data_IF_015502596901
#
_entry.id   IF_015502596901
#
_cell.length_a   1.000
_cell.length_b   1.000
_cell.length_c   1.000
_cell.angle_alpha   90.00
_cell.angle_beta   90.00
_cell.angle_gamma   90.00
#
_symmetry.space_group_name_H-M   'P 1'
#
loop_
_entity.id
_entity.type
_entity.pdbx_description
1 polymer ?
#
# COMPACT_ATOMS: atom_id res chain seq x y z
N UNK A 1 20.26 1.21 59.42
CA UNK A 1 20.23 2.71 60.72
C UNK A 1 19.29 2.63 61.25
N UNK A 2 18.71 2.05 62.20
CA UNK A 2 17.36 1.73 62.99
C UNK A 2 17.58 1.39 64.72
N UNK A 3 17.95 2.26 65.30
CA UNK A 3 18.06 2.11 66.74
C UNK A 3 17.80 3.03 67.76
N UNK A 4 16.54 4.08 67.38
CA UNK A 4 15.95 5.23 68.08
C UNK A 4 14.75 5.36 68.45
N UNK A 5 14.39 4.12 68.75
CA UNK A 5 12.69 3.80 69.00
C UNK A 5 12.84 2.59 69.87
N UNK A 6 13.43 2.00 70.21
CA UNK A 6 13.56 0.94 71.38
C UNK A 6 13.07 1.12 73.12
N UNK A 7 13.25 2.69 73.42
CA UNK A 7 13.69 3.17 74.57
C UNK A 7 12.17 3.38 75.70
N UNK A 8 11.10 3.31 74.81
CA UNK A 8 9.80 4.35 76.02
C UNK A 8 8.80 3.21 75.81
N UNK A 9 8.96 1.64 75.22
CA UNK A 9 7.99 0.71 75.58
C UNK A 9 8.07 -0.17 76.69
N UNK A 10 8.24 -0.11 78.05
CA UNK A 10 7.87 -0.98 79.06
C UNK A 10 7.44 -2.00 79.01
N UNK A 11 7.61 -3.44 78.07
CA UNK A 11 6.99 -4.21 78.15
C UNK A 11 7.16 -5.75 78.81
N UNK A 12 6.16 -5.62 80.01
CA UNK A 12 7.22 -7.23 80.49
C UNK A 12 6.67 -8.14 79.78
N UNK A 13 7.09 -9.20 79.38
CA UNK A 13 6.60 -10.75 78.77
C UNK A 13 5.83 -11.61 79.73
N UNK A 14 5.28 -12.18 79.22
CA UNK A 14 3.76 -13.14 79.73
C UNK A 14 4.62 -14.34 80.30
N UNK A 15 4.73 -14.30 81.31
CA UNK A 15 4.81 -16.08 82.03
C UNK A 15 3.21 -16.14 82.90
N UNK A 16 2.01 -17.15 82.17
CA UNK A 16 1.94 -18.33 82.34
C UNK A 16 1.85 -18.73 84.07
N UNK A 17 0.48 -18.50 83.99
CA UNK A 17 -0.53 -19.83 84.70
C UNK A 17 0.31 -20.75 85.90
N UNK A 18 -0.35 -20.51 87.10
CA UNK A 18 -0.10 -20.92 87.98
C UNK A 18 -1.50 -20.84 89.12
N UNK A 19 -2.63 -21.61 88.92
CA UNK A 19 -3.46 -21.93 90.10
C UNK A 19 -3.10 -21.51 91.45
N UNK A 20 -4.40 -20.89 92.08
CA UNK A 20 -5.19 -21.53 93.65
C UNK A 20 -6.01 -20.76 94.01
N UNK A 21 -6.84 -21.68 94.29
CA UNK A 21 -8.30 -21.85 94.84
C UNK A 21 -8.45 -20.46 95.93
N UNK A 22 -9.90 -20.10 96.13
CA UNK A 22 -10.55 -19.12 96.87
C UNK A 22 -11.16 -19.81 97.98
N UNK A 23 -10.61 -19.69 99.27
CA UNK A 23 -11.47 -19.67 100.30
C UNK A 23 -11.25 -18.98 101.53
N UNK A 24 -12.39 -18.03 101.76
CA UNK A 24 -12.05 -17.91 103.46
C UNK A 24 -11.92 -17.18 103.97
N UNK A 25 -11.36 -16.11 104.44
CA UNK A 25 -11.84 -15.93 105.88
C UNK A 25 -12.37 -14.19 106.07
N UNK A 26 -13.68 -14.44 106.86
CA UNK A 26 -14.14 -13.07 107.40
C UNK A 26 -13.71 -12.41 108.38
N UNK A 27 -14.18 -11.77 108.38
CA UNK A 27 -12.92 -10.67 109.65
C UNK A 27 -12.84 -10.79 111.19
N UNK A 28 -11.68 -10.56 111.43
CA UNK A 28 -11.07 -10.35 112.95
C UNK A 28 -11.74 -9.66 113.45
N UNK A 29 -13.03 -9.47 113.64
CA UNK A 29 -14.03 -8.35 114.83
C UNK A 29 -13.12 -9.18 116.25
N UNK A 30 -12.79 -8.73 117.43
CA UNK A 30 -12.75 -8.23 118.67
C UNK A 30 -11.18 -8.19 118.92
N UNK A 31 -10.74 -7.66 120.07
CA UNK A 31 -12.02 -6.97 121.46
C UNK A 31 -11.22 -5.43 121.54
N UNK A 32 -12.30 -4.47 121.97
CA UNK A 32 -12.60 -3.91 122.89
C UNK A 32 -13.29 -5.05 123.91
N UNK A 33 -12.99 -5.00 124.64
CA UNK A 33 -12.86 -4.20 126.23
C UNK A 33 -12.39 -4.56 127.42
N UNK A 34 -12.11 -3.30 128.30
CA UNK A 34 -12.69 -3.22 129.53
C UNK A 34 -11.39 -2.16 130.17
N UNK A 35 -11.87 -0.72 130.25
CA UNK A 35 -11.79 -0.20 131.79
C UNK A 35 -11.66 -0.86 132.75
N UNK A 36 -10.80 -1.37 133.19
CA UNK A 36 -10.33 -2.32 134.62
C UNK A 36 -10.35 -0.80 135.68
N UNK A 37 -11.06 -0.52 135.42
CA UNK A 37 -11.22 0.93 136.90
C UNK A 37 -11.01 0.09 138.09
N UNK A 38 -10.05 -0.54 138.91
CA UNK A 38 -10.18 -1.37 139.69
C UNK A 38 -8.71 -0.83 141.16
N UNK A 39 -8.67 0.82 141.85
CA UNK A 39 -8.31 1.48 142.64
C UNK A 39 -7.12 0.39 143.09
N UNK A 40 -6.20 0.48 142.56
CA UNK A 40 -4.54 0.64 143.94
C UNK A 40 -4.48 1.62 143.90
N UNK A 41 -4.94 2.34 144.80
CA UNK A 41 -4.69 3.57 145.24
C UNK A 41 -3.30 3.41 146.03
N UNK A 42 -2.11 3.50 145.31
CA UNK A 42 -0.86 3.53 145.75
C UNK A 42 -0.51 5.28 145.36
N UNK A 43 -0.55 5.82 146.72
CA UNK A 43 -0.36 7.46 147.12
C UNK A 43 0.32 8.11 146.29
N UNK A 44 -0.08 8.99 145.37
CA UNK A 44 0.42 9.20 144.43
C UNK A 44 1.69 10.44 144.91
N UNK A 45 2.61 10.13 144.33
CA UNK A 45 3.82 11.32 144.69
C UNK A 45 3.45 12.48 143.71
N UNK A 46 3.32 13.77 144.36
CA UNK A 46 3.21 14.76 143.10
C UNK A 46 4.06 14.90 142.28
N UNK A 47 5.48 14.52 142.07
CA UNK A 47 5.96 14.05 140.91
C UNK A 47 5.10 12.96 139.83
N UNK A 48 4.94 11.94 139.98
CA UNK A 48 4.22 10.77 139.07
C UNK A 48 2.87 11.51 138.46
N UNK A 49 2.38 12.61 139.40
CA UNK A 49 0.92 13.28 138.90
C UNK A 49 1.34 14.39 137.99
N UNK A 50 2.33 14.79 138.43
CA UNK A 50 2.68 15.71 137.48
C UNK A 50 2.97 15.15 135.97
N UNK A 51 4.09 14.14 136.09
CA UNK A 51 4.52 13.48 135.29
C UNK A 51 3.35 12.99 134.23
N UNK A 52 2.24 12.19 134.86
CA UNK A 52 0.88 11.87 133.93
C UNK A 52 0.43 13.03 133.69
N UNK A 53 -0.12 14.42 134.63
CA UNK A 53 -0.52 15.19 133.78
C UNK A 53 0.34 15.84 132.43
N UNK A 54 1.77 15.99 132.43
CA UNK A 54 2.45 16.20 131.47
C UNK A 54 2.50 15.28 130.21
N UNK A 55 2.26 14.19 130.06
CA UNK A 55 1.88 13.43 129.33
C UNK A 55 0.75 13.10 128.57
N UNK A 56 -0.21 13.31 129.53
CA UNK A 56 -1.96 13.36 128.53
C UNK A 56 -1.60 15.06 128.19
N UNK A 57 -1.20 15.92 128.48
CA UNK A 57 -1.23 17.20 127.75
C UNK A 57 -0.21 17.03 126.39
N UNK A 58 0.92 16.47 126.42
CA UNK A 58 1.79 15.75 125.14
C UNK A 58 0.77 15.43 124.47
N UNK A 59 0.60 13.90 125.04
CA UNK A 59 -0.50 13.11 124.17
C UNK A 59 -1.54 14.12 123.41
N UNK A 60 -2.60 14.97 124.11
CA UNK A 60 -2.93 16.12 123.59
C UNK A 60 -2.68 16.65 122.28
N UNK A 61 -1.11 17.42 122.45
CA UNK A 61 -0.58 18.13 121.43
C UNK A 61 -0.44 17.09 120.50
N UNK A 62 0.01 16.37 120.42
CA UNK A 62 0.79 14.81 119.35
C UNK A 62 -0.72 14.95 118.62
N UNK A 63 -1.81 14.22 119.58
CA UNK A 63 -3.47 14.45 118.62
C UNK A 63 -3.48 16.09 117.96
N UNK A 64 -3.71 16.88 118.53
CA UNK A 64 -3.57 18.12 117.87
C UNK A 64 -2.29 18.59 116.64
N UNK A 65 -1.57 18.03 116.81
CA UNK A 65 -0.57 17.92 115.28
C UNK A 65 -0.91 17.03 114.77
N UNK A 66 -1.38 16.07 115.35
CA UNK A 66 -1.96 15.26 113.88
C UNK A 66 -3.33 15.25 112.96
N UNK A 67 -3.70 16.37 113.77
CA UNK A 67 -5.51 16.84 113.38
C UNK A 67 -5.03 18.20 112.45
N UNK A 68 -4.04 18.83 112.72
CA UNK A 68 -3.14 19.73 111.72
C UNK A 68 -2.86 19.44 110.58
N UNK A 69 -2.02 18.28 110.84
CA UNK A 69 -1.38 17.56 109.47
C UNK A 69 -2.20 16.88 108.74
N UNK A 70 -3.17 16.47 109.16
CA UNK A 70 -4.59 15.51 108.67
C UNK A 70 -5.43 16.47 107.53
N UNK A 71 -5.96 17.78 108.32
CA UNK A 71 -5.93 18.55 108.16
C UNK A 71 -5.61 19.74 106.76
N UNK A 72 -4.01 19.59 107.24
CA UNK A 72 -3.22 20.03 105.36
C UNK A 72 -3.35 19.30 104.51
N UNK A 73 -2.81 17.44 104.66
CA UNK A 73 -2.62 16.65 103.53
C UNK A 73 -4.01 16.40 103.07
N UNK A 74 -5.09 16.53 103.55
CA UNK A 74 -6.16 16.24 102.80
C UNK A 74 -6.71 16.98 101.75
N UNK A 75 -6.19 18.27 101.92
CA UNK A 75 -6.56 18.94 100.64
C UNK A 75 -5.27 18.35 99.76
N UNK A 76 -4.03 18.42 99.76
CA UNK A 76 -3.47 17.43 99.01
C UNK A 76 -3.47 16.07 98.05
N UNK A 77 -4.05 15.20 98.50
CA UNK A 77 -4.93 13.92 98.16
C UNK A 77 -5.74 14.34 97.81
N UNK A 78 -6.95 15.03 98.01
CA UNK A 78 -8.20 15.19 96.76
C UNK A 78 -7.39 15.59 95.71
N UNK A 79 -6.34 16.47 95.58
CA UNK A 79 -5.98 17.38 94.49
C UNK A 79 -5.47 16.20 93.36
N UNK A 80 -4.52 14.93 94.26
CA UNK A 80 -4.06 14.10 93.60
C UNK A 80 -4.86 13.04 93.14
N UNK A 81 -6.07 12.60 93.42
CA UNK A 81 -7.02 12.15 93.30
C UNK A 81 -8.14 12.84 92.06
N UNK A 82 -8.21 13.83 91.97
CA UNK A 82 -8.85 14.58 90.81
C UNK A 82 -7.76 14.68 89.90
N UNK A 83 -6.33 14.95 89.82
CA UNK A 83 -5.68 15.03 88.85
C UNK A 83 -5.89 13.86 88.09
N UNK A 84 -5.51 12.80 88.98
CA UNK A 84 -5.47 11.20 88.29
C UNK A 84 -6.54 10.90 87.42
N UNK A 85 -7.90 11.38 88.30
CA UNK A 85 -8.89 11.10 87.45
C UNK A 85 -9.41 12.05 85.56
N UNK A 86 -8.80 13.23 86.07
CA UNK A 86 -8.49 13.81 85.21
C UNK A 86 -7.92 13.50 84.00
N UNK A 87 -7.01 12.51 84.19
CA UNK A 87 -5.67 11.76 83.16
C UNK A 87 -7.11 10.90 82.78
N UNK A 88 -6.51 9.96 83.59
CA UNK A 88 -7.90 8.87 82.98
C UNK A 88 -9.15 9.19 82.51
N UNK A 89 -9.54 10.28 82.68
CA UNK A 89 -10.93 11.06 81.48
C UNK A 89 -10.10 11.40 80.77
N UNK A 90 -9.39 12.01 80.17
CA UNK A 90 -8.33 12.85 79.43
C UNK A 90 -7.28 11.48 78.38
N UNK A 91 -7.42 10.45 79.03
CA UNK A 91 -6.72 9.13 78.46
C UNK A 91 -8.03 8.39 77.29
N UNK A 92 -9.30 8.27 78.19
CA UNK A 92 -10.47 8.00 77.31
C UNK A 92 -10.45 8.47 76.40
N UNK A 93 -10.85 9.65 76.32
CA UNK A 93 -11.36 10.62 75.39
C UNK A 93 -10.34 10.40 74.25
N UNK A 94 -8.85 10.78 74.36
CA UNK A 94 -7.70 10.15 73.58
C UNK A 94 -8.02 9.28 72.48
N UNK A 95 -8.07 8.07 73.36
CA UNK A 95 -8.35 6.73 73.02
C UNK A 95 -9.89 6.67 71.95
N UNK A 96 -10.66 6.98 72.05
CA UNK A 96 -12.34 7.44 71.56
C UNK A 96 -12.07 8.36 70.28
N UNK A 97 -10.99 9.01 70.33
CA UNK A 97 -10.69 9.94 69.48
C UNK A 97 -9.75 9.34 68.23
N UNK A 98 -8.86 8.45 68.60
CA UNK A 98 -8.32 7.49 67.89
C UNK A 98 -8.60 6.07 67.48
N UNK A 99 -9.49 5.90 68.04
CA UNK A 99 -10.00 4.73 67.66
C UNK A 99 -10.85 4.73 65.78
N UNK A 100 -11.48 5.66 65.29
CA UNK A 100 -12.42 6.21 64.88
C UNK A 100 -11.34 6.14 63.14
N UNK A 101 -9.58 6.74 63.58
CA UNK A 101 -8.93 7.39 63.36
C UNK A 101 -8.28 5.96 62.33
N UNK A 102 -8.04 4.80 63.58
CA UNK A 102 -7.33 3.53 62.97
C UNK A 102 -8.36 3.13 61.83
N UNK A 103 -9.86 3.05 62.67
CA UNK A 103 -10.73 2.30 61.52
C UNK A 103 -10.43 3.19 60.10
N UNK A 104 -10.67 4.31 60.27
CA UNK A 104 -10.36 5.13 59.41
C UNK A 104 -9.28 4.92 57.79
N UNK A 105 -8.55 4.59 58.78
CA UNK A 105 -6.85 4.18 57.59
C UNK A 105 -7.18 2.51 57.52
N UNK A 106 -7.30 2.04 58.63
CA UNK A 106 -7.45 0.53 57.88
C UNK A 106 -8.58 0.74 56.62
N UNK A 107 -10.00 1.67 56.49
CA UNK A 107 -11.06 1.53 55.17
C UNK A 107 -9.75 1.73 54.54
N UNK A 108 -9.26 3.23 54.37
CA UNK A 108 -8.16 3.72 53.29
C UNK A 108 -7.18 2.54 52.63
N UNK A 109 -6.12 1.89 53.73
CA UNK A 109 -5.54 1.05 53.37
C UNK A 109 -6.19 -0.43 52.03
N UNK A 110 -7.66 -0.61 52.85
CA UNK A 110 -8.34 -1.51 51.95
C UNK A 110 -8.83 -0.96 50.63
N UNK A 111 -9.00 0.11 50.46
CA UNK A 111 -9.04 1.06 49.24
C UNK A 111 -8.10 1.01 48.30
N UNK A 112 -6.94 1.30 49.04
CA UNK A 112 -5.92 1.45 47.70
C UNK A 112 -5.50 -0.16 47.77
N UNK A 113 -5.53 -1.04 47.87
CA UNK A 113 -5.51 -2.29 47.81
C UNK A 113 -6.31 -2.32 46.53
N UNK A 114 -7.73 -2.56 46.73
CA UNK A 114 -8.66 -2.65 45.68
C UNK A 114 -8.36 -2.02 44.49
N UNK A 115 -8.01 -0.60 44.34
CA UNK A 115 -7.54 0.18 43.58
C UNK A 115 -6.41 -0.62 42.73
N UNK A 116 -4.81 -0.75 43.52
CA UNK A 116 -4.15 -1.87 43.04
C UNK A 116 -4.23 -2.69 42.37
N UNK A 117 -5.50 -3.75 42.87
CA UNK A 117 -5.93 -4.76 41.78
C UNK A 117 -6.33 -4.12 40.88
N UNK A 118 -7.87 -3.31 40.29
CA UNK A 118 -8.42 -3.43 39.28
C UNK A 118 -7.41 -2.55 38.24
N UNK A 119 -6.29 -1.63 38.90
CA UNK A 119 -5.38 -1.04 38.37
C UNK A 119 -4.34 -2.35 37.42
N UNK A 120 -3.99 -2.99 38.55
CA UNK A 120 -2.73 -3.89 38.24
C UNK A 120 -3.82 -5.05 36.93
N UNK A 121 -4.55 -5.49 37.18
CA UNK A 121 -5.56 -6.96 36.75
C UNK A 121 -6.16 -6.36 35.54
N UNK A 122 -7.85 -5.61 36.08
CA UNK A 122 -8.77 -5.08 34.95
C UNK A 122 -8.02 -4.24 33.62
N UNK A 123 -7.34 -3.17 34.30
CA UNK A 123 -6.85 -2.48 33.27
C UNK A 123 -5.78 -2.76 32.15
N UNK A 124 -4.68 -3.68 33.19
CA UNK A 124 -3.58 -4.29 32.41
C UNK A 124 -4.40 -5.40 31.13
N UNK A 125 -5.02 -6.30 31.86
CA UNK A 125 -6.07 -7.31 31.10
C UNK A 125 -6.98 -6.41 29.82
N UNK A 126 -7.32 -5.42 30.10
CA UNK A 126 -7.74 -4.32 29.02
C UNK A 126 -6.90 -4.21 27.91
N UNK A 127 -5.35 -3.89 28.30
CA UNK A 127 -4.52 -3.26 27.49
C UNK A 127 -4.06 -4.54 26.59
N UNK A 128 -3.84 -5.18 26.95
CA UNK A 128 -3.13 -6.56 26.64
C UNK A 128 -4.44 -7.44 25.54
N UNK A 129 -5.48 -7.47 25.64
CA UNK A 129 -6.69 -7.32 25.15
C UNK A 129 -6.79 -6.10 23.85
N UNK A 130 -6.44 -5.60 23.98
CA UNK A 130 -6.34 -4.22 23.23
C UNK A 130 -5.46 -4.64 22.43
N UNK A 131 -4.04 -4.46 22.78
CA UNK A 131 -3.08 -4.70 21.80
C UNK A 131 -3.04 -6.03 20.84
N UNK A 132 -3.36 -7.34 21.39
CA UNK A 132 -3.93 -8.23 20.52
C UNK A 132 -4.98 -7.72 19.46
N UNK A 133 -6.14 -7.42 19.63
CA UNK A 133 -6.91 -6.68 18.71
C UNK A 133 -6.17 -5.67 17.42
N UNK A 134 -5.08 -4.84 18.04
CA UNK A 134 -4.29 -3.61 16.79
C UNK A 134 -3.38 -4.99 16.30
N UNK A 135 -3.30 -6.23 16.64
CA UNK A 135 -2.37 -6.79 16.39
C UNK A 135 -2.92 -7.40 14.54
N UNK A 136 -4.38 -8.37 15.38
CA UNK A 136 -5.14 -8.68 14.47
C UNK A 136 -5.58 -7.49 13.01
N UNK A 137 -5.79 -6.90 13.42
CA UNK A 137 -5.87 -5.34 12.32
C UNK A 137 -4.91 -4.92 11.36
N UNK A 138 -3.76 -5.39 12.21
CA UNK A 138 -2.61 -5.19 11.04
C UNK A 138 -2.27 -6.56 10.44
N UNK A 139 -2.40 -7.38 11.11
CA UNK A 139 -2.55 -8.38 9.74
C UNK A 139 -3.56 -8.60 8.98
N UNK A 140 -4.92 -8.21 9.24
CA UNK A 140 -5.69 -7.58 8.05
C UNK A 140 -5.54 -6.63 7.30
N UNK A 141 -4.70 -6.02 7.48
CA UNK A 141 -4.29 -4.72 6.82
C UNK A 141 -3.42 -5.37 5.53
N UNK A 142 -2.23 -6.08 6.34
CA UNK A 142 -1.16 -6.87 5.59
C UNK A 142 -1.72 -8.14 4.38
N UNK A 143 -2.81 -8.36 4.45
CA UNK A 143 -3.46 -9.41 4.25
C UNK A 143 -4.33 -8.64 3.15
N UNK A 144 -4.85 -7.47 3.34
CA UNK A 144 -5.55 -6.54 2.12
C UNK A 144 -4.95 -6.01 1.30
N UNK A 145 -3.52 -5.60 1.94
CA UNK A 145 -2.24 -4.73 1.03
C UNK A 145 -1.99 -6.27 -0.10
N UNK A 146 -1.67 -7.69 0.56
CA UNK A 146 -0.98 -8.88 -0.25
C UNK A 146 -1.98 -8.94 -1.39
N UNK A 147 -3.64 -8.50 -1.04
CA UNK A 147 -4.54 -8.71 -2.30
C UNK A 147 -4.68 -8.11 -3.10
N UNK A 148 -4.54 -6.51 -2.77
CA UNK A 148 -4.35 -5.09 -3.63
C UNK A 148 -3.15 -5.34 -4.82
N UNK A 149 -2.08 -5.79 -4.00
CA UNK A 149 -0.71 -6.10 -4.92
C UNK A 149 -0.76 -7.07 -5.85
N UNK A 150 -1.73 -8.36 -5.40
CA UNK A 150 -1.46 -9.51 -6.37
C UNK A 150 -2.50 -9.65 -7.55
N UNK A 151 -3.79 -9.09 -7.01
CA UNK A 151 -4.92 -8.40 -8.04
C UNK A 151 -4.78 -8.31 -9.29
N UNK A 152 -4.34 -7.13 -9.47
CA UNK A 152 -3.82 -6.50 -11.00
C UNK A 152 -2.81 -7.88 -11.51
N UNK A 153 -2.19 -8.22 -11.74
CA UNK A 153 -0.95 -8.96 -11.90
C UNK A 153 -1.49 -9.86 -12.70
N UNK A 154 -2.96 -10.86 -12.87
CA UNK A 154 -3.17 -11.88 -13.99
C UNK A 154 -3.76 -10.75 -15.10
N UNK A 155 -4.67 -9.19 -15.08
CA UNK A 155 -4.88 -8.48 -15.79
C UNK A 155 -3.68 -7.66 -16.71
N UNK A 156 -2.65 -7.38 -15.78
CA UNK A 156 -1.37 -6.64 -16.49
C UNK A 156 -1.15 -7.88 -17.62
N UNK A 157 -0.71 -9.48 -16.85
CA UNK A 157 -0.55 -10.63 -17.90
C UNK A 157 -0.91 -10.43 -19.35
N UNK A 158 -2.37 -10.78 -18.72
CA UNK A 158 -3.04 -10.88 -20.02
C UNK A 158 -2.87 -9.82 -21.34
N UNK A 159 -2.88 -8.24 -20.40
CA UNK A 159 -2.92 -7.12 -21.52
C UNK A 159 -1.83 -7.26 -22.05
N UNK A 160 -0.76 -7.46 -21.93
CA UNK A 160 0.90 -7.96 -22.38
C UNK A 160 1.09 -9.08 -23.67
N UNK A 161 0.09 -9.91 -22.93
CA UNK A 161 -0.03 -11.13 -23.92
C UNK A 161 -0.66 -10.45 -25.04
N UNK A 162 -2.02 -10.12 -24.92
CA UNK A 162 -2.56 -9.70 -25.89
C UNK A 162 -2.02 -8.46 -26.57
N UNK A 163 -1.32 -7.99 -26.12
CA UNK A 163 -0.72 -6.95 -26.72
C UNK A 163 0.78 -7.67 -27.83
N UNK A 164 1.16 -8.33 -27.54
CA UNK A 164 1.95 -9.54 -27.86
C UNK A 164 1.90 -9.97 -29.60
N UNK A 165 0.42 -10.56 -29.22
CA UNK A 165 -0.32 -11.67 -29.89
C UNK A 165 -0.60 -10.24 -31.36
N UNK A 166 -1.37 -9.37 -30.89
CA UNK A 166 -1.82 -8.21 -31.99
C UNK A 166 -0.07 -7.42 -32.64
N UNK A 167 0.52 -7.60 -31.70
CA UNK A 167 1.76 -7.15 -32.91
C UNK A 167 2.43 -8.13 -33.71
N UNK A 168 2.35 -9.39 -32.87
CA UNK A 168 2.78 -10.97 -34.04
C UNK A 168 1.66 -10.64 -35.31
N UNK A 169 0.16 -10.22 -34.80
CA UNK A 169 -0.90 -10.24 -36.02
C UNK A 169 -0.27 -9.49 -37.25
N UNK A 170 0.07 -8.12 -36.93
CA UNK A 170 0.39 -6.97 -37.66
C UNK A 170 1.56 -7.07 -38.27
N UNK A 171 2.63 -8.11 -37.35
CA UNK A 171 4.32 -7.99 -38.44
C UNK A 171 3.60 -9.28 -39.36
N UNK A 172 2.90 -10.06 -39.38
CA UNK A 172 2.29 -11.40 -40.41
C UNK A 172 1.71 -10.61 -41.54
N UNK A 173 0.86 -9.47 -41.61
CA UNK A 173 -0.18 -8.58 -42.37
C UNK A 173 1.16 -8.06 -42.79
N UNK A 174 2.12 -7.15 -41.75
CA UNK A 174 3.23 -6.18 -43.05
C UNK A 174 3.76 -7.71 -44.05
N UNK A 175 4.29 -8.41 -43.62
CA UNK A 175 5.07 -9.26 -43.98
C UNK A 175 3.87 -10.11 -46.04
N UNK A 176 2.89 -10.75 -45.05
CA UNK A 176 1.89 -10.92 -46.45
C UNK A 176 1.29 -9.53 -47.34
N UNK A 177 1.55 -8.18 -47.05
CA UNK A 177 1.49 -6.77 -47.79
C UNK A 177 2.11 -6.61 -48.51
N UNK A 178 3.44 -6.78 -47.91
CA UNK A 178 4.66 -6.64 -48.52
C UNK A 178 4.76 -6.85 -50.12
N UNK A 179 4.33 -7.96 -50.33
CA UNK A 179 4.46 -8.30 -51.99
C UNK A 179 3.58 -7.57 -52.63
N UNK A 180 2.62 -7.25 -52.40
CA UNK A 180 1.21 -6.63 -53.17
C UNK A 180 1.54 -5.37 -52.83
N UNK A 181 2.64 -4.65 -52.13
CA UNK A 181 3.22 -3.28 -52.24
C UNK A 181 4.19 -3.52 -53.80
N UNK A 182 4.84 -4.29 -53.55
CA UNK A 182 5.79 -4.30 -54.83
C UNK A 182 5.45 -4.82 -55.97
N UNK A 183 4.34 -5.78 -56.36
CA UNK A 183 3.19 -5.86 -57.05
C UNK A 183 2.83 -4.55 -57.79
N UNK A 184 2.10 -4.15 -56.83
CA UNK A 184 1.81 -2.61 -56.91
C UNK A 184 2.50 -1.48 -58.04
N UNK A 185 3.62 -1.08 -57.31
CA UNK A 185 4.71 -0.23 -57.93
C UNK A 185 5.31 -1.15 -59.49
N UNK A 186 5.38 -2.37 -59.46
CA UNK A 186 5.48 -2.59 -60.91
C UNK A 186 4.84 -2.62 -61.39
N UNK A 187 3.42 -3.10 -61.42
CA UNK A 187 2.40 -2.35 -62.77
C UNK A 187 2.13 -0.96 -62.70
N UNK A 188 2.16 -0.21 -61.42
CA UNK A 188 2.57 1.49 -61.96
C UNK A 188 3.63 1.60 -62.42
N UNK A 189 4.89 1.02 -62.31
CA UNK A 189 5.82 1.18 -63.84
C UNK A 189 5.40 0.82 -64.80
N UNK A 190 4.99 -0.19 -65.04
CA UNK A 190 4.71 -0.69 -66.22
C UNK A 190 3.56 -0.14 -67.20
N UNK A 191 2.44 0.69 -66.36
CA UNK A 191 1.53 1.52 -66.81
C UNK A 191 2.52 2.60 -67.43
N UNK A 192 3.37 3.15 -66.39
CA UNK A 192 4.22 4.84 -66.43
C UNK A 192 4.81 4.10 -67.87
N UNK A 193 5.25 3.50 -68.17
CA UNK A 193 5.83 2.80 -69.52
C UNK A 193 4.87 2.79 -70.70
N UNK A 194 3.78 2.62 -70.33
CA UNK A 194 2.61 2.51 -71.96
C UNK A 194 2.50 3.68 -72.05
N UNK A 195 2.15 4.82 -70.66
CA UNK A 195 1.61 6.17 -71.40
C UNK A 195 3.07 6.75 -71.36
N UNK A 196 4.15 6.80 -71.81
CA UNK A 196 5.42 7.14 -72.59
C UNK A 196 5.10 7.75 -73.66
N UNK A 197 5.19 9.07 -74.09
CA UNK A 197 4.39 10.00 -75.00
C UNK A 197 5.40 9.37 -76.43
N UNK A 198 6.70 8.91 -76.17
CA UNK A 198 6.97 8.04 -77.57
C UNK A 198 6.70 6.87 -77.99
N UNK A 199 6.02 6.23 -76.78
CA UNK A 199 5.17 4.17 -77.15
C UNK A 199 4.02 5.38 -78.03
N UNK A 200 3.48 5.97 -77.52
CA UNK A 200 2.25 6.59 -78.21
C UNK A 200 2.61 7.15 -79.77
N UNK A 201 3.19 8.18 -79.65
CA UNK A 201 3.63 8.66 -80.68
C UNK A 201 4.16 7.59 -81.88
N UNK A 202 5.01 6.64 -81.46
CA UNK A 202 5.33 5.22 -82.23
C UNK A 202 4.20 4.77 -82.77
N UNK A 203 2.98 4.70 -82.08
CA UNK A 203 1.60 3.87 -82.51
C UNK A 203 1.14 4.79 -83.32
N UNK A 204 1.21 5.94 -83.31
CA UNK A 204 0.38 6.77 -84.02
C UNK A 204 0.72 7.32 -85.10
N UNK A 205 2.45 7.41 -85.29
CA UNK A 205 3.12 7.39 -86.29
C UNK A 205 2.61 5.62 -87.17
N UNK A 206 2.64 4.33 -87.02
CA UNK A 206 2.35 3.65 -87.48
C UNK A 206 1.01 3.70 -87.68
N UNK A 207 0.32 3.81 -87.17
CA UNK A 207 -1.32 3.61 -87.64
C UNK A 207 -1.75 5.05 -88.90
N UNK A 208 -1.11 5.77 -88.47
CA UNK A 208 -0.91 7.31 -89.96
C UNK A 208 -0.06 6.56 -91.42
N UNK A 209 1.07 5.86 -90.82
CA UNK A 209 1.74 5.28 -92.26
C UNK A 209 1.05 4.28 -92.62
N UNK A 210 -0.28 3.25 -91.78
CA UNK A 210 -1.11 1.86 -92.50
C UNK A 210 -2.02 2.36 -93.13
N UNK A 211 -2.82 4.07 -92.44
CA UNK A 211 -3.99 4.57 -92.69
C UNK A 211 -3.71 4.95 -94.80
N UNK A 212 -2.42 5.70 -94.69
CA UNK A 212 -2.06 6.82 -95.48
C UNK A 212 -1.70 5.39 -96.80
N UNK A 213 -1.42 4.38 -96.25
CA UNK A 213 -0.73 3.53 -97.84
C UNK A 213 -2.17 2.64 -97.75
N UNK A 214 -3.38 2.28 -96.58
CA UNK A 214 -4.34 1.56 -97.15
C UNK A 214 -5.63 2.21 -98.29
N UNK A 215 -4.80 3.76 -97.90
CA UNK A 215 -5.80 4.95 -98.72
C UNK A 215 -5.84 5.17 -100.35
N UNK A 216 -3.85 5.20 -100.28
CA UNK A 216 -3.16 4.99 -101.52
C UNK A 216 -3.56 3.60 -102.49
N UNK A 217 -3.67 2.16 -101.41
CA UNK A 217 -4.34 0.84 -102.75
C UNK A 217 -5.48 1.19 -102.70
N UNK A 218 -6.46 1.58 -102.01
CA UNK A 218 -7.82 1.62 -102.16
C UNK A 218 -8.31 2.90 -103.72
N UNK A 219 -7.37 3.80 -103.41
CA UNK A 219 -7.38 4.41 -104.84
C UNK A 219 -6.96 4.31 -105.87
N UNK A 220 -5.44 3.05 -105.99
CA UNK A 220 -5.42 2.45 -107.28
C UNK A 220 -6.69 1.48 -107.49
N UNK A 221 -6.98 0.69 -106.46
CA UNK A 221 -8.06 -0.38 -106.45
C UNK A 221 -9.49 0.11 -107.33
N UNK A 222 -9.88 1.53 -106.72
CA UNK A 222 -10.98 2.27 -107.44
C UNK A 222 -10.85 3.01 -108.59
N UNK A 223 -9.81 2.82 -109.21
CA UNK A 223 -9.28 3.51 -110.45
C UNK A 223 -9.82 3.54 -111.70
N UNK A 224 -10.31 4.35 -112.76
CA UNK A 224 -10.64 3.47 -113.90
C UNK A 224 -9.49 3.30 -114.99
N UNK A 225 -8.53 4.23 -114.73
CA UNK A 225 -7.54 4.01 -115.53
C UNK A 225 -6.15 3.61 -114.80
N UNK A 226 -5.78 1.93 -115.32
CA UNK A 226 -4.90 1.07 -114.13
C UNK A 226 -3.55 1.59 -114.65
N UNK A 227 -2.86 2.62 -113.62
CA UNK A 227 -1.75 3.29 -114.33
C UNK A 227 -0.87 2.61 -112.42
N UNK A 228 -0.51 1.34 -112.60
CA UNK A 228 0.46 1.31 -111.39
C UNK A 228 1.71 1.98 -111.43
N UNK A 229 2.66 2.45 -111.95
CA UNK A 229 3.86 3.65 -111.56
C UNK A 229 3.10 4.52 -110.89
N UNK A 230 1.99 5.58 -111.25
CA UNK A 230 1.28 6.10 -110.15
C UNK A 230 1.28 5.90 -108.52
N UNK A 231 0.59 4.33 -108.81
CA UNK A 231 0.83 4.00 -107.27
C UNK A 231 2.23 3.95 -106.49
N UNK A 232 3.08 3.13 -107.18
CA UNK A 232 3.97 2.81 -106.74
C UNK A 232 4.77 4.54 -106.48
N UNK A 233 4.85 5.31 -106.98
CA UNK A 233 5.39 6.71 -106.64
C UNK A 233 4.62 7.31 -105.50
N UNK A 234 3.83 7.26 -105.43
CA UNK A 234 2.56 7.13 -104.36
C UNK A 234 3.08 6.52 -103.14
N UNK A 235 3.43 5.19 -102.98
CA UNK A 235 3.98 4.49 -101.78
C UNK A 235 5.31 4.49 -101.73
N UNK A 236 6.15 5.00 -102.65
CA UNK A 236 7.63 5.19 -102.13
C UNK A 236 7.10 6.53 -101.36
N UNK A 237 6.66 7.66 -101.75
CA UNK A 237 6.09 8.65 -101.01
C UNK A 237 5.79 8.81 -99.64
N UNK A 238 4.99 7.66 -99.76
CA UNK A 238 4.47 7.45 -98.21
C UNK A 238 5.99 7.04 -97.36
N UNK A 239 6.19 6.23 -97.85
CA UNK A 239 7.58 5.12 -97.27
C UNK A 239 8.57 6.20 -96.80
N UNK A 240 9.21 7.35 -98.31
CA UNK A 240 10.32 8.19 -97.73
C UNK A 240 9.97 9.12 -97.01
N UNK A 241 8.83 9.57 -96.51
CA UNK A 241 7.93 10.44 -95.16
C UNK A 241 8.05 9.72 -94.37
N UNK A 242 7.62 8.78 -93.85
CA UNK A 242 7.73 8.09 -92.39
C UNK A 242 9.35 7.39 -92.49
N UNK A 243 10.26 7.05 -93.01
CA UNK A 243 11.33 6.93 -93.03
C UNK A 243 12.34 7.84 -92.68
N UNK A 244 11.83 9.22 -93.24
CA UNK A 244 12.67 10.39 -92.85
C UNK A 244 12.11 11.05 -91.35
N UNK A 245 10.73 10.60 -90.88
CA UNK A 245 10.76 10.89 -89.59
C UNK A 245 11.11 9.47 -88.51
N UNK A 246 11.56 8.36 -89.16
CA UNK A 246 12.05 7.66 -88.52
C UNK A 246 13.73 7.54 -87.91
N UNK A 247 14.36 8.49 -88.28
CA UNK A 247 15.71 8.45 -88.33
C UNK A 247 16.31 9.00 -86.69
N UNK A 248 16.39 7.83 -86.08
CA UNK A 248 16.69 7.70 -84.89
C UNK A 248 15.70 7.02 -83.35
N UNK A 249 14.18 7.05 -84.44
CA UNK A 249 13.17 6.47 -83.07
C UNK A 249 12.79 5.09 -82.62
N UNK A 250 12.53 4.42 -83.67
CA UNK A 250 12.38 3.00 -83.35
C UNK A 250 12.56 1.55 -83.65
N UNK A 251 13.59 0.50 -83.59
CA UNK A 251 13.92 -0.53 -84.34
C UNK A 251 12.91 -1.01 -85.00
N UNK A 252 11.46 -1.40 -84.56
CA UNK A 252 10.90 -2.43 -84.75
C UNK A 252 9.66 -1.35 -86.02
N UNK A 253 9.46 -0.02 -85.80
CA UNK A 253 8.72 0.58 -86.89
C UNK A 253 9.73 0.61 -87.84
N UNK A 254 11.16 0.56 -87.85
CA UNK A 254 11.71 0.47 -89.00
C UNK A 254 11.74 -0.84 -89.68
N UNK A 255 11.72 -1.98 -88.84
CA UNK A 255 11.43 -3.00 -89.25
C UNK A 255 10.16 -2.82 -90.35
N UNK A 256 9.40 -2.64 -89.75
CA UNK A 256 7.54 -2.58 -90.34
C UNK A 256 8.00 -1.69 -91.79
N UNK A 257 8.32 -0.34 -91.57
CA UNK A 257 8.35 0.16 -93.01
C UNK A 257 9.38 -0.71 -93.82
N UNK A 258 10.80 -1.21 -93.44
CA UNK A 258 11.43 -2.17 -94.62
C UNK A 258 11.07 -2.84 -95.16
N UNK A 259 10.36 -3.89 -94.38
CA UNK A 259 9.09 -5.15 -94.82
C UNK A 259 8.23 -4.98 -95.74
N UNK A 260 7.31 -3.79 -95.45
CA UNK A 260 6.36 -2.95 -96.32
C UNK A 260 7.07 -2.69 -97.89
N UNK A 261 7.94 -1.91 -97.61
CA UNK A 261 8.71 -1.14 -99.15
C UNK A 261 9.29 -2.81 -100.07
N UNK A 262 9.64 -3.78 -99.17
CA UNK A 262 10.12 -4.93 -99.87
C UNK A 262 8.56 -5.69 -100.61
N UNK A 263 7.85 -5.88 -99.59
CA UNK A 263 6.22 -6.25 -100.24
C UNK A 263 6.26 -5.44 -101.57
N UNK A 264 5.87 -3.82 -101.58
CA UNK A 264 5.82 -2.83 -102.37
C UNK A 264 6.39 -3.14 -103.71
N UNK A 265 7.58 -3.63 -103.68
CA UNK A 265 8.42 -3.62 -104.50
C UNK A 265 8.31 -5.01 -105.22
N UNK A 266 7.99 -6.23 -104.59
CA UNK A 266 7.55 -7.13 -104.91
C UNK A 266 6.31 -7.12 -105.61
N UNK A 267 5.37 -6.46 -105.15
CA UNK A 267 4.43 -6.34 -106.18
C UNK A 267 4.41 -5.21 -107.15
N UNK A 268 5.50 -4.20 -107.28
CA UNK A 268 5.83 -3.50 -108.31
C UNK A 268 6.82 -4.27 -109.65
N UNK A 269 7.61 -5.42 -109.15
CA UNK A 269 7.73 -6.43 -110.34
C UNK A 269 7.12 -7.11 -110.85
N UNK A 270 5.42 -7.79 -110.26
CA UNK A 270 4.80 -8.72 -110.35
C UNK A 270 3.47 -7.57 -111.52
N UNK A 271 3.67 -6.30 -111.04
CA UNK A 271 2.81 -5.54 -112.36
C UNK A 271 3.59 -4.88 -113.36
N UNK A 272 5.08 -5.48 -113.73
CA UNK A 272 5.47 -4.92 -115.31
C UNK A 272 5.30 -5.71 -116.59
N UNK A 273 5.07 -4.87 -117.31
CA UNK A 273 4.43 -5.59 -118.22
C UNK A 273 5.04 -6.91 -119.05
N UNK A 274 4.99 -8.15 -119.04
CA UNK A 274 5.74 -9.23 -119.99
C UNK A 274 6.08 -8.93 -121.20
N UNK A 275 7.68 -8.81 -121.27
CA UNK A 275 8.36 -8.95 -122.69
C UNK A 275 7.17 -9.28 -124.06
N UNK A 276 6.91 -8.85 -124.60
CA UNK A 276 6.15 -9.12 -126.04
C UNK A 276 7.57 -9.90 -127.06
N UNK A 277 7.38 -11.31 -126.51
CA UNK A 277 8.19 -11.87 -127.64
C UNK A 277 7.41 -12.16 -129.00
N UNK A 278 6.98 -11.99 -130.05
CA UNK A 278 6.97 -12.66 -131.25
C UNK A 278 6.34 -11.68 -132.19
N UNK A 279 7.44 -11.42 -132.87
CA UNK A 279 7.18 -11.81 -134.68
C UNK A 279 8.16 -12.04 -135.43
N UNK A 280 8.90 -12.85 -135.30
CA UNK A 280 10.38 -13.91 -135.58
C UNK A 280 9.77 -14.42 -137.49
N UNK A 281 10.77 -14.00 -138.18
CA UNK A 281 10.51 -15.01 -139.46
C UNK A 281 9.92 -14.88 -140.87
N UNK A 282 10.44 -14.38 -141.75
CA UNK A 282 10.00 -14.39 -143.08
C UNK A 282 11.07 -15.46 -143.75
N UNK A 283 11.17 -16.25 -144.34
CA UNK A 283 11.39 -17.60 -144.67
C UNK A 283 12.54 -16.98 -145.90
N UNK A 284 13.44 -18.10 -146.24
CA UNK A 284 14.44 -17.91 -147.15
C UNK A 284 14.33 -18.50 -148.24
N UNK A 285 15.00 -17.17 -149.12
CA UNK A 285 14.12 -17.44 -150.86
C UNK A 285 15.71 -18.76 -151.44
N UNK A 286 15.66 -19.79 -151.79
CA UNK A 286 16.83 -20.77 -152.45
C UNK A 286 16.99 -19.85 -153.88
N UNK A 287 18.30 -19.70 -154.46
CA UNK A 287 18.74 -19.49 -155.49
C UNK A 287 18.92 -21.10 -156.04
N UNK A 288 17.78 -20.11 -157.56
CA UNK A 288 18.20 -21.18 -158.65
C UNK A 288 19.11 -20.26 -159.99
N UNK A 289 20.27 -21.33 -160.21
CA UNK A 289 20.63 -20.94 -161.42
C UNK A 289 20.15 -20.68 -162.97
N UNK A 290 20.53 -19.60 -163.41
CA UNK A 290 20.48 -19.51 -165.23
C UNK A 290 21.01 -18.43 -165.22
#
# INVERSE_FOLDING_TARGET
>A
MSSFLSRWTGRPEREETLLADPDRAQPDLLPAPKRRNQGLAWSASPSLERIHRELDDQIRTIEGAKRLLEDRLSPFQRHLWEQRRNVDLALKQLEARIKPLRQYIEGQEHNLERIGMHLNTELRDQFETFEKFLIEQRQILERAQRYLEEQPRPMAQYLDDQQRAVEHIFRDLEEKLEPFGRYLKEQQKLLEQLGESRITEEFEALASFCNERQAALERYAGAVDYRPQGLFGELDSIYQKYKGQEAGKSKLFGRVLEQTRQADLRLQDALKPLPRERDELRPPRLEATS
#
